data_IF_699519884646
#
_entry.id   IF_699519884646
#
_cell.length_a   1.000
_cell.length_b   1.000
_cell.length_c   1.000
_cell.angle_alpha   90.00
_cell.angle_beta   90.00
_cell.angle_gamma   90.00
#
_symmetry.space_group_name_H-M   'P 1'
#
loop_
_entity.id
_entity.type
_entity.pdbx_description
1 polymer ?
#
# COMPACT_ATOMS: atom_id res chain seq x y z
N UNK A 1 9.19 -23.38 -8.64
CA UNK A 1 8.14 -23.52 -7.93
C UNK A 1 7.11 -23.18 -7.91
N UNK A 2 5.92 -23.66 -7.84
CA UNK A 2 4.70 -22.52 -7.94
C UNK A 2 4.67 -20.99 -7.54
N UNK A 3 4.48 -20.03 -7.90
CA UNK A 3 4.09 -18.79 -7.89
C UNK A 3 3.58 -18.37 -6.48
N UNK A 4 4.10 -17.46 -5.64
CA UNK A 4 3.84 -17.13 -4.75
C UNK A 4 2.71 -16.38 -4.60
N UNK A 5 1.18 -16.41 -4.08
CA UNK A 5 0.22 -15.63 -4.12
C UNK A 5 0.00 -14.64 -2.70
N UNK A 6 0.32 -13.50 -3.57
CA UNK A 6 -0.63 -12.24 -2.92
C UNK A 6 -1.77 -11.63 -2.57
N UNK A 7 -1.92 -11.37 -1.19
CA UNK A 7 -3.54 -10.50 -1.59
C UNK A 7 -3.29 -9.55 -0.66
N UNK A 8 -3.54 -8.41 -1.76
CA UNK A 8 -3.04 -7.24 -1.57
C UNK A 8 -4.02 -6.07 -1.21
N UNK A 9 -4.33 -5.51 -0.26
CA UNK A 9 -5.62 -4.59 0.48
C UNK A 9 -5.65 -3.52 0.41
N UNK A 10 -5.70 -2.63 -0.28
CA UNK A 10 -5.25 -0.72 -0.30
C UNK A 10 -6.98 -0.30 0.67
N UNK A 11 -6.38 0.63 1.13
CA UNK A 11 -7.27 2.06 1.29
C UNK A 11 -8.69 1.43 1.48
N UNK A 12 -8.54 1.00 3.04
CA UNK A 12 -9.70 0.25 3.42
C UNK A 12 -10.46 1.78 3.86
N UNK A 13 -10.53 2.64 4.60
CA UNK A 13 -11.29 3.66 5.51
C UNK A 13 -12.66 2.96 5.81
N UNK A 14 -12.30 2.45 6.74
CA UNK A 14 -13.71 1.89 7.49
C UNK A 14 -14.37 0.89 7.04
N UNK A 15 -13.97 0.00 5.83
CA UNK A 15 -14.71 -0.49 5.29
C UNK A 15 -14.11 -2.35 5.36
N UNK A 16 -14.09 -2.75 6.69
CA UNK A 16 -13.01 -3.92 7.40
C UNK A 16 -14.00 -4.75 7.80
N UNK A 17 -14.46 -5.43 7.45
CA UNK A 17 -15.15 -6.46 8.37
C UNK A 17 -15.26 -8.06 8.63
N UNK A 18 -15.76 -8.78 9.59
CA UNK A 18 -15.54 -10.06 9.81
C UNK A 18 -15.36 -10.97 8.61
N UNK A 19 -16.03 -10.51 7.94
CA UNK A 19 -16.11 -11.12 6.10
C UNK A 19 -14.98 -10.87 5.87
N UNK A 20 -14.43 -10.16 5.71
CA UNK A 20 -13.13 -10.11 5.10
C UNK A 20 -11.77 -10.66 5.74
N UNK A 21 -11.64 -11.14 6.83
CA UNK A 21 -10.75 -11.91 7.51
C UNK A 21 -11.34 -13.15 6.97
N UNK A 22 -12.87 -13.28 7.33
CA UNK A 22 -12.72 -14.84 6.82
C UNK A 22 -12.35 -15.23 5.35
N UNK A 23 -13.06 -14.46 4.31
CA UNK A 23 -12.44 -14.22 2.89
C UNK A 23 -10.76 -14.98 3.14
N UNK A 24 -9.90 -14.46 3.88
CA UNK A 24 -8.38 -14.45 3.44
C UNK A 24 -8.34 -15.69 3.97
N UNK A 25 -9.16 -15.94 5.53
CA UNK A 25 -8.68 -17.17 5.93
C UNK A 25 -9.05 -18.69 4.84
N UNK A 26 -9.69 -18.31 3.89
CA UNK A 26 -10.92 -19.39 2.88
C UNK A 26 -9.70 -19.16 1.90
N UNK A 27 -9.25 -18.25 1.13
CA UNK A 27 -8.27 -18.07 0.46
C UNK A 27 -6.57 -18.28 0.41
N UNK A 28 -6.42 -18.41 1.85
CA UNK A 28 -5.05 -18.49 2.37
C UNK A 28 -3.98 -18.59 1.12
N UNK A 29 -3.89 -17.00 1.12
CA UNK A 29 -2.50 -16.42 0.14
C UNK A 29 -1.55 -16.96 0.99
N UNK A 30 -0.11 -16.95 0.35
CA UNK A 30 0.74 -17.28 0.86
C UNK A 30 1.63 -15.86 1.71
N UNK A 31 1.33 -14.63 1.13
CA UNK A 31 1.34 -13.23 1.84
C UNK A 31 0.62 -12.68 1.65
N UNK A 32 -0.28 -11.54 2.80
CA UNK A 32 -1.06 -10.26 2.36
C UNK A 32 -0.25 -9.31 2.65
N UNK A 33 -0.61 -8.43 2.04
CA UNK A 33 -0.10 -6.86 1.92
C UNK A 33 -1.51 -5.93 2.27
N UNK A 34 -0.73 -5.09 3.71
CA UNK A 34 -2.09 -4.09 3.62
C UNK A 34 -1.66 -2.70 3.58
N UNK A 35 -2.10 -1.87 2.76
CA UNK A 35 -1.88 -0.71 1.45
C UNK A 35 -2.29 0.98 2.87
N UNK A 36 -2.30 0.69 3.91
CA UNK A 36 -3.00 2.04 4.77
C UNK A 36 -4.20 2.01 4.29
N UNK A 37 -4.47 3.62 4.89
CA UNK A 37 -5.36 4.21 4.95
C UNK A 37 -6.84 3.47 5.78
N UNK A 38 -6.47 2.87 7.01
CA UNK A 38 -7.28 1.98 7.71
C UNK A 38 -8.78 2.45 7.95
N UNK A 39 -8.29 4.08 8.32
CA UNK A 39 -9.70 4.80 8.55
C UNK A 39 -9.56 5.76 9.62
N UNK A 40 -8.77 7.39 9.61
CA UNK A 40 -8.65 8.10 10.73
C UNK A 40 -8.27 7.79 12.16
N UNK A 41 -7.09 6.88 12.48
CA UNK A 41 -6.87 6.55 13.42
C UNK A 41 -7.44 5.69 13.90
N UNK A 42 -7.56 4.46 13.77
CA UNK A 42 -9.03 3.48 13.72
C UNK A 42 -8.69 2.01 14.70
N UNK A 43 -8.21 2.44 15.95
CA UNK A 43 -7.52 1.44 16.31
C UNK A 43 -8.23 -0.10 16.49
N UNK A 44 -9.30 -0.12 16.66
CA UNK A 44 -9.67 -1.38 16.54
C UNK A 44 -9.67 -1.90 15.09
N UNK A 45 -9.94 -1.10 14.53
CA UNK A 45 -9.72 -1.78 12.55
C UNK A 45 -8.18 -2.41 12.78
N UNK A 46 -7.16 -1.88 12.93
CA UNK A 46 -5.51 -1.79 13.30
C UNK A 46 -5.35 -3.22 14.27
N UNK A 47 -6.12 -3.20 15.24
CA UNK A 47 -6.40 -4.74 16.34
C UNK A 47 -7.11 -5.74 15.70
N UNK A 48 -7.95 -5.49 14.85
CA UNK A 48 -8.40 -6.68 13.62
C UNK A 48 -7.61 -7.20 12.74
N UNK A 49 -6.73 -6.05 11.67
CA UNK A 49 -5.49 -6.37 10.88
C UNK A 49 -5.06 -7.19 11.97
N UNK A 50 -4.06 -6.30 12.99
CA UNK A 50 -2.83 -7.31 13.67
C UNK A 50 -3.31 -8.97 13.79
N UNK A 51 -4.44 -9.45 14.42
CA UNK A 51 -4.85 -10.51 14.99
C UNK A 51 -4.95 -11.64 13.76
N UNK A 52 -5.09 -10.52 12.82
CA UNK A 52 -5.29 -12.03 11.93
C UNK A 52 -4.17 -13.38 12.04
N UNK A 53 -4.48 -14.45 11.77
CA UNK A 53 -3.34 -15.53 11.97
C UNK A 53 -2.70 -15.78 10.36
N UNK A 54 -2.95 -14.77 9.52
CA UNK A 54 -1.69 -15.14 8.39
C UNK A 54 -0.42 -14.47 7.96
N UNK A 55 0.82 -14.69 7.73
CA UNK A 55 1.80 -13.88 7.13
C UNK A 55 1.00 -12.18 6.29
N UNK A 56 1.64 -11.29 6.97
CA UNK A 56 1.13 -10.38 6.61
C UNK A 56 2.17 -8.85 6.58
N UNK A 57 2.55 -8.28 5.98
CA UNK A 57 3.13 -6.79 6.17
C UNK A 57 2.07 -5.68 5.84
N UNK A 58 2.07 -4.72 6.77
CA UNK A 58 1.47 -3.62 7.04
C UNK A 58 2.36 -2.45 6.66
N UNK A 59 1.63 -1.32 6.04
CA UNK A 59 2.28 0.34 6.09
C UNK A 59 1.11 0.69 6.30
N UNK A 60 1.34 1.99 7.41
CA UNK A 60 0.02 2.61 7.32
C UNK A 60 -0.19 3.78 6.66
N UNK A 61 -0.93 4.27 6.43
CA UNK A 61 -1.54 5.26 5.22
C UNK A 61 -1.42 6.70 5.85
N UNK A 62 -1.66 7.81 4.88
CA UNK A 62 -2.26 9.42 5.66
C UNK A 62 -3.35 9.42 6.78
N UNK A 63 -4.66 8.40 6.25
CA UNK A 63 -5.58 8.83 7.48
C UNK A 63 -5.68 7.54 8.74
N UNK A 64 -3.92 6.68 8.75
CA UNK A 64 -3.92 6.05 9.79
C UNK A 64 -2.74 7.31 11.18
N UNK A 65 -2.43 8.26 10.86
CA UNK A 65 -1.83 9.09 10.87
C UNK A 65 -2.83 10.60 11.04
N UNK A 66 -4.01 10.65 10.45
CA UNK A 66 -4.59 12.03 10.32
C UNK A 66 -4.72 12.95 11.45
N UNK A 67 -5.16 13.05 12.45
CA UNK A 67 -5.17 14.07 13.58
C UNK A 67 -3.53 14.16 14.26
N UNK A 68 -2.81 12.89 14.77
CA UNK A 68 -1.91 12.60 15.23
C UNK A 68 -0.76 13.94 13.97
N UNK A 69 -0.72 13.23 12.73
CA UNK A 69 0.22 13.85 12.22
C UNK A 69 -0.22 15.82 11.31
N UNK A 70 -1.66 15.56 11.72
CA UNK A 70 -2.17 16.73 10.77
C UNK A 70 -2.34 18.07 11.99
N UNK A 71 -2.08 19.06 11.70
CA UNK A 71 -2.53 19.92 13.39
C UNK A 71 -3.42 20.69 13.05
N UNK A 72 -3.93 20.73 12.37
CA UNK A 72 -5.30 21.15 12.03
C UNK A 72 -6.70 20.12 12.05
N UNK A 73 -6.71 19.17 11.75
CA UNK A 73 -6.76 18.48 12.02
C UNK A 73 -7.40 17.79 13.39
N UNK A 74 -6.35 17.83 14.43
CA UNK A 74 -6.31 17.78 15.78
C UNK A 74 -7.66 18.34 16.59
N UNK A 75 -8.41 19.55 15.97
CA UNK A 75 -9.37 20.07 16.76
C UNK A 75 -10.02 19.00 16.24
N UNK A 76 -10.97 18.24 15.20
CA UNK A 76 -11.59 17.31 14.79
C UNK A 76 -11.02 16.26 15.82
N UNK A 77 -10.25 15.73 16.30
CA UNK A 77 -10.00 14.27 17.17
C UNK A 77 -10.95 13.87 17.59
N UNK A 78 -12.01 12.81 17.32
CA UNK A 78 -12.50 12.16 18.07
C UNK A 78 -12.68 11.29 19.38
N UNK A 79 -11.64 11.59 19.83
CA UNK A 79 -11.04 11.10 21.38
C UNK A 79 -9.80 12.38 21.89
N UNK A 80 -9.94 12.16 23.19
CA UNK A 80 -9.28 12.77 24.03
C UNK A 80 -7.84 12.05 24.16
N UNK A 81 -6.79 13.35 23.00
CA UNK A 81 -5.75 13.10 23.00
C UNK A 81 -4.50 13.25 23.85
N UNK A 82 -5.64 13.94 25.22
CA UNK A 82 -4.73 14.00 26.29
C UNK A 82 -4.60 12.88 27.10
N UNK A 83 -5.62 11.96 26.78
CA UNK A 83 -5.85 10.66 27.69
C UNK A 83 -5.36 9.16 26.16
N UNK A 84 -5.54 9.58 25.59
CA UNK A 84 -4.90 8.35 24.63
C UNK A 84 -4.01 9.10 23.48
N UNK A 85 -3.50 8.04 22.64
CA UNK A 85 -2.04 8.37 21.42
C UNK A 85 -2.73 7.19 20.50
N UNK A 86 -4.00 6.74 20.20
CA UNK A 86 -4.53 5.98 18.99
C UNK A 86 -2.99 5.45 18.02
N UNK A 87 -2.54 6.92 16.85
CA UNK A 87 -1.21 6.56 16.53
C UNK A 87 -0.37 5.56 16.85
N UNK A 88 -0.02 6.20 18.43
CA UNK A 88 1.22 4.95 18.91
C UNK A 88 0.74 3.64 19.77
N UNK A 89 -0.61 3.47 19.95
CA UNK A 89 -1.59 2.27 20.26
C UNK A 89 -1.83 1.23 19.06
N UNK A 90 -1.81 2.16 17.54
CA UNK A 90 -1.74 1.33 16.73
C UNK A 90 -0.20 0.47 16.15
N UNK A 91 0.87 1.56 16.51
CA UNK A 91 2.09 1.03 16.36
C UNK A 91 2.37 -0.02 17.21
N UNK A 92 2.00 -0.28 18.20
CA UNK A 92 2.21 -0.93 19.30
C UNK A 92 1.57 -2.56 18.97
N UNK A 93 -0.09 -2.27 18.26
CA UNK A 93 -1.05 -3.66 17.66
C UNK A 93 -0.13 -4.07 16.68
N UNK A 94 0.53 -3.23 16.24
CA UNK A 94 1.24 -3.88 14.80
C UNK A 94 2.77 -4.55 15.31
N UNK A 95 3.09 -4.44 15.86
CA UNK A 95 4.64 -4.10 16.30
C UNK A 95 5.54 -4.14 15.23
N UNK A 96 5.98 -5.66 14.59
CA UNK A 96 7.02 -5.68 13.57
C UNK A 96 6.01 -6.24 12.22
N UNK A 97 4.69 -6.01 12.19
CA UNK A 97 3.97 -5.97 11.23
C UNK A 97 4.01 -4.80 10.44
N UNK A 98 4.17 -3.65 11.03
CA UNK A 98 4.05 -2.77 10.13
C UNK A 98 5.85 -2.14 10.46
N UNK A 99 5.69 -2.49 8.98
CA UNK A 99 7.48 -2.11 8.13
C UNK A 99 7.67 -1.13 7.66
N UNK A 100 7.19 0.19 7.92
CA UNK A 100 7.51 1.44 7.28
C UNK A 100 9.11 2.08 7.85
N UNK A 101 9.68 2.33 6.63
CA UNK A 101 11.29 1.89 7.08
C UNK A 101 11.90 0.86 7.84
N UNK A 102 11.30 -0.29 7.71
CA UNK A 102 11.15 -1.60 8.16
C UNK A 102 11.32 -2.60 7.22
N UNK A 103 11.60 -4.09 7.62
CA UNK A 103 11.58 -5.09 6.33
C UNK A 103 10.62 -6.33 6.98
N UNK A 104 10.33 -7.39 5.83
CA UNK A 104 10.03 -8.39 6.62
C UNK A 104 11.25 -9.65 5.33
N UNK A 105 12.20 -10.31 6.22
CA UNK A 105 12.43 -11.42 4.95
C UNK A 105 11.81 -12.49 4.87
N UNK A 106 12.14 -13.21 3.63
CA UNK A 106 11.38 -14.43 3.34
C UNK A 106 12.46 -15.34 2.57
N UNK A 107 13.47 -15.62 3.06
CA UNK A 107 15.00 -16.28 2.89
C UNK A 107 13.70 -17.89 1.75
N UNK A 108 12.88 -18.26 2.29
CA UNK A 108 12.17 -19.63 1.79
C UNK A 108 11.85 -18.88 0.11
N UNK A 109 11.65 -17.88 -0.11
CA UNK A 109 11.60 -17.00 -1.37
C UNK A 109 12.43 -16.02 -2.11
N UNK A 110 13.53 -16.47 -1.55
CA UNK A 110 14.47 -15.29 -1.70
C UNK A 110 14.19 -13.92 -1.77
N UNK A 111 13.26 -13.60 -1.17
CA UNK A 111 12.14 -12.44 -1.37
C UNK A 111 12.10 -11.70 0.20
N UNK A 112 12.36 -10.20 0.16
CA UNK A 112 12.19 -9.33 1.36
C UNK A 112 10.53 -8.43 1.02
N UNK A 113 10.05 -8.09 1.62
CA UNK A 113 9.37 -7.13 1.36
C UNK A 113 9.80 -5.47 2.44
N UNK A 114 10.00 -4.74 1.88
CA UNK A 114 10.61 -3.37 2.52
C UNK A 114 9.66 -2.60 2.14
N UNK A 115 9.20 -1.57 3.59
CA UNK A 115 8.42 -0.28 3.52
C UNK A 115 9.01 0.53 3.53
N UNK A 116 8.08 2.01 2.59
CA UNK A 116 8.23 3.21 2.17
C UNK A 116 8.35 3.87 3.11
N UNK A 117 7.91 5.18 3.02
CA UNK A 117 7.80 5.86 4.16
C UNK A 117 6.33 5.91 4.40
N UNK A 118 6.24 5.98 5.62
CA UNK A 118 4.32 5.55 6.27
C UNK A 118 3.59 7.07 6.68
N UNK A 119 2.88 6.48 6.23
CA UNK A 119 1.69 8.19 6.64
C UNK A 119 2.08 8.85 5.75
N UNK A 120 2.66 8.74 4.80
CA UNK A 120 2.83 9.43 3.47
C UNK A 120 1.43 10.01 2.86
N UNK A 121 1.25 11.64 2.90
CA UNK A 121 -0.26 11.55 1.75
C UNK A 121 0.59 12.22 0.25
N UNK A 122 1.71 11.83 0.06
CA UNK A 122 2.45 12.30 -1.48
C UNK A 122 2.80 12.93 -1.73
N UNK A 123 3.39 13.80 -2.68
CA UNK A 123 3.69 15.22 -2.91
C UNK A 123 4.92 15.28 -3.22
N UNK A 124 5.39 16.36 -4.28
CA UNK A 124 7.23 16.76 -3.78
C UNK A 124 7.05 17.89 -2.62
N UNK A 125 6.49 18.00 -1.65
CA UNK A 125 6.78 18.86 -0.72
C UNK A 125 7.09 17.69 0.64
N UNK A 126 7.91 18.16 1.55
CA UNK A 126 8.32 17.53 2.70
C UNK A 126 7.06 17.99 3.79
N UNK A 127 6.57 17.41 4.50
CA UNK A 127 5.15 17.42 4.75
C UNK A 127 5.02 16.99 6.20
N UNK A 128 4.66 17.76 7.18
CA UNK A 128 4.43 16.94 9.01
C UNK A 128 5.67 16.75 9.58
N UNK A 129 6.83 17.60 8.74
CA UNK A 129 8.23 17.47 9.41
C UNK A 129 8.26 17.15 11.34
N UNK A 130 7.77 17.50 11.92
CA UNK A 130 7.34 17.07 13.41
C UNK A 130 7.10 15.79 13.48
N UNK A 131 5.78 15.17 12.97
CA UNK A 131 5.56 13.72 13.07
C UNK A 131 6.87 13.16 12.68
N UNK A 132 7.48 13.37 11.52
CA UNK A 132 8.49 12.24 10.83
C UNK A 132 9.69 12.38 11.96
N UNK A 133 10.06 13.77 12.41
CA UNK A 133 11.35 13.68 13.21
C UNK A 133 11.07 12.91 14.66
N UNK A 134 9.77 12.93 15.13
CA UNK A 134 9.03 12.83 16.14
C UNK A 134 8.89 11.15 16.15
N UNK A 135 8.73 10.57 15.30
CA UNK A 135 8.35 9.04 15.23
C UNK A 135 9.41 8.34 14.56
N UNK A 136 9.90 8.69 13.27
CA UNK A 136 10.90 8.37 12.59
C UNK A 136 12.17 8.62 12.43
N UNK A 137 12.71 9.95 13.32
CA UNK A 137 13.77 10.46 13.33
C UNK A 137 13.93 10.43 12.17
N UNK A 138 13.26 11.01 10.56
CA UNK A 138 13.44 11.75 9.37
C UNK A 138 13.12 12.98 9.14
N UNK A 139 14.47 13.76 8.50
CA UNK A 139 14.17 15.26 8.64
C UNK A 139 13.75 15.77 6.88
N UNK A 140 13.83 14.36 5.91
CA UNK A 140 13.97 14.66 4.47
C UNK A 140 13.68 13.91 3.70
N UNK A 141 13.38 14.28 2.34
CA UNK A 141 13.06 13.10 1.32
C UNK A 141 14.37 12.33 1.35
N UNK A 142 15.86 13.14 0.96
CA UNK A 142 16.92 12.32 1.12
C UNK A 142 17.13 11.26 2.02
N UNK A 143 17.16 11.99 3.15
CA UNK A 143 17.44 10.97 4.49
C UNK A 143 16.12 9.87 4.65
N UNK A 144 15.06 9.69 3.76
CA UNK A 144 13.72 8.99 4.04
C UNK A 144 14.32 7.64 2.75
N UNK A 145 14.66 8.48 1.85
CA UNK A 145 15.48 8.14 0.53
C UNK A 145 16.05 7.08 0.44
N UNK A 146 17.64 7.15 1.43
CA UNK A 146 18.60 6.61 2.32
C UNK A 146 18.59 4.95 2.99
N UNK A 147 16.79 6.24 3.80
CA UNK A 147 17.10 4.79 5.18
C UNK A 147 16.38 3.74 4.65
N UNK A 148 15.23 3.86 3.59
CA UNK A 148 14.38 2.95 2.58
C UNK A 148 15.42 2.09 1.74
N UNK A 149 16.38 2.87 1.20
CA UNK A 149 17.59 2.01 0.23
C UNK A 149 18.33 1.18 1.25
N UNK A 150 19.17 1.85 2.18
CA UNK A 150 19.56 1.32 3.00
C UNK A 150 18.96 -0.33 3.55
N UNK A 151 17.58 0.00 4.05
CA UNK A 151 17.10 -1.37 4.30
C UNK A 151 16.80 -2.43 3.80
N UNK A 152 16.83 -1.84 2.05
CA UNK A 152 16.53 -3.05 1.28
C UNK A 152 18.05 -3.48 1.07
N UNK A 153 19.28 -2.98 0.85
CA UNK A 153 20.38 -3.14 0.42
C UNK A 153 21.42 -4.27 1.41
N UNK A 154 20.30 -3.92 2.72
CA UNK A 154 21.09 -5.09 3.99
C UNK A 154 20.22 -6.23 4.39
N UNK A 155 18.97 -6.58 3.13
CA UNK A 155 18.40 -7.49 3.05
C UNK A 155 19.07 -8.70 2.58
N UNK A 156 18.78 -9.89 3.10
CA UNK A 156 19.71 -11.28 2.43
C UNK A 156 19.22 -11.33 1.28
N UNK A 157 18.19 -11.28 1.33
CA UNK A 157 17.50 -11.32 -0.66
C UNK A 157 17.72 -10.64 -1.37
N UNK A 158 18.07 -11.66 -2.94
CA UNK A 158 18.31 -10.93 -4.28
C UNK A 158 16.82 -9.85 -4.54
N UNK A 159 16.16 -10.31 -3.85
CA UNK A 159 14.67 -9.94 -4.66
C UNK A 159 13.79 -8.93 -3.58
N UNK A 160 13.55 -8.17 -4.11
CA UNK A 160 12.96 -7.01 -3.00
C UNK A 160 11.71 -6.74 -3.40
N UNK A 161 10.39 -6.79 -2.62
CA UNK A 161 9.39 -5.96 -3.02
C UNK A 161 8.62 -4.71 -2.23
N UNK A 162 8.52 -3.47 -2.50
CA UNK A 162 8.17 -2.38 -1.80
C UNK A 162 7.02 -2.57 -1.68
N UNK A 163 6.00 -1.69 -0.23
CA UNK A 163 4.60 -1.65 0.30
C UNK A 163 5.31 -0.11 0.42
N UNK A 164 4.31 0.61 0.21
CA UNK A 164 4.03 1.91 0.45
C UNK A 164 2.75 2.21 0.63
N UNK A 165 2.23 3.66 1.13
CA UNK A 165 0.62 3.62 1.02
C UNK A 165 0.41 4.80 -0.20
N UNK A 166 1.48 5.64 -0.37
CA UNK A 166 1.72 6.50 -1.64
C UNK A 166 2.74 5.70 -2.43
N UNK A 167 2.05 5.94 -4.09
CA UNK A 167 3.20 5.60 -4.76
C UNK A 167 4.33 6.43 -5.16
N UNK A 168 5.22 5.86 -6.26
CA UNK A 168 6.68 6.51 -6.22
C UNK A 168 6.22 7.75 -6.93
N UNK A 169 6.92 9.16 -6.82
CA UNK A 169 6.85 9.69 -8.69
C UNK A 169 7.53 9.49 -9.28
N UNK A 170 6.97 10.13 -10.62
CA UNK A 170 7.21 9.76 -11.73
C UNK A 170 6.10 8.84 -12.67
N UNK A 171 4.87 8.59 -12.08
CA UNK A 171 3.89 7.51 -12.41
C UNK A 171 2.75 8.75 -12.17
N UNK A 172 2.60 10.07 -12.37
CA UNK A 172 1.55 11.09 -12.38
C UNK A 172 1.33 12.45 -13.14
N UNK A 173 1.84 11.99 -14.15
CA UNK A 173 1.88 13.48 -15.10
C UNK A 173 0.36 13.13 -15.51
N UNK A 174 0.05 12.92 -15.45
CA UNK A 174 -2.32 12.78 -15.89
C UNK A 174 -2.92 12.17 -14.34
N UNK A 175 -3.75 13.02 -14.40
CA UNK A 175 -4.63 12.38 -12.96
C UNK A 175 -5.25 11.18 -13.58
N UNK A 176 -5.33 10.64 -14.36
CA UNK A 176 -5.84 9.41 -14.37
C UNK A 176 -4.77 8.21 -14.59
N UNK A 177 -3.13 8.86 -14.42
CA UNK A 177 -1.96 7.87 -14.01
C UNK A 177 -2.12 7.05 -12.51
N UNK A 178 -1.10 6.15 -12.26
CA UNK A 178 -1.06 5.51 -10.75
C UNK A 178 -1.03 6.21 -9.61
N UNK A 179 -0.22 8.02 -9.48
CA UNK A 179 -0.08 8.85 -8.50
C UNK A 179 -0.31 10.37 -9.13
N UNK A 180 -1.64 10.28 -9.69
CA UNK A 180 -2.04 11.61 -10.46
C UNK A 180 -2.92 12.15 -10.15
N UNK A 181 -2.81 13.26 -9.70
CA UNK A 181 -3.99 14.51 -8.73
C UNK A 181 -4.95 14.40 -9.38
N UNK A 182 -6.30 13.89 -8.84
CA UNK A 182 -7.63 14.78 -9.51
C UNK A 182 -8.64 15.32 -8.91
N UNK A 183 -7.94 15.91 -7.70
CA UNK A 183 -8.52 17.13 -7.18
C UNK A 183 -9.01 18.16 -7.07
N UNK A 184 -7.88 18.86 -7.77
CA UNK A 184 -7.55 20.00 -7.76
C UNK A 184 -6.80 20.70 -9.12
N UNK A 185 -6.70 21.53 -10.10
CA UNK A 185 -6.13 22.43 -11.64
C UNK A 185 -4.99 23.01 -11.22
N UNK A 186 -4.02 23.05 -11.69
CA UNK A 186 -3.60 21.53 -12.20
C UNK A 186 -3.56 19.99 -11.77
N UNK A 187 -3.78 19.25 -12.28
CA UNK A 187 -3.11 17.89 -11.79
C UNK A 187 -1.72 17.50 -11.84
N UNK A 188 -1.19 16.77 -12.09
CA UNK A 188 0.30 16.22 -11.99
C UNK A 188 0.73 15.58 -10.69
N UNK A 189 1.85 14.93 -10.86
CA UNK A 189 2.60 14.16 -9.87
C UNK A 189 2.64 14.23 -8.64
N UNK A 190 1.58 13.22 -7.74
CA UNK A 190 1.51 13.60 -6.38
C UNK A 190 2.19 11.84 -5.63
N UNK A 191 2.99 11.45 -6.15
CA UNK A 191 3.60 10.61 -5.70
C UNK A 191 4.99 10.96 -5.03
N UNK A 192 5.47 9.55 -4.15
CA UNK A 192 6.73 10.34 -3.25
C UNK A 192 7.76 10.28 -4.22
N UNK A 193 8.56 11.47 -3.81
CA UNK A 193 10.21 11.10 -3.94
C UNK A 193 11.33 10.29 -3.60
N UNK A 194 10.99 10.34 -2.24
CA UNK A 194 11.86 9.30 -1.59
C UNK A 194 11.73 7.57 -1.90
N UNK A 195 10.38 7.53 -2.26
CA UNK A 195 10.26 5.67 -2.85
C UNK A 195 10.61 5.80 -3.95
N UNK A 196 10.34 6.94 -4.77
CA UNK A 196 11.15 6.84 -5.93
C UNK A 196 12.35 6.87 -6.37
N UNK A 197 12.97 7.73 -5.90
CA UNK A 197 15.01 7.69 -5.32
C UNK A 197 15.54 6.06 -4.69
N UNK A 198 14.79 5.67 -3.60
CA UNK A 198 14.93 4.42 -3.26
C UNK A 198 14.87 3.39 -4.19
N UNK A 199 13.72 3.20 -4.98
CA UNK A 199 13.70 2.01 -5.99
C UNK A 199 14.70 2.42 -7.18
N UNK A 200 14.81 3.32 -7.10
CA UNK A 200 16.18 3.62 -8.40
C UNK A 200 17.43 3.08 -8.13
N UNK A 201 18.02 3.62 -6.55
CA UNK A 201 19.16 3.14 -6.10
C UNK A 201 18.99 1.61 -5.79
N UNK A 202 18.08 0.59 -5.51
CA UNK A 202 18.24 -0.98 -5.40
C UNK A 202 17.99 -1.36 -6.74
N UNK A 203 17.30 -0.90 -7.43
CA UNK A 203 17.18 -1.73 -8.80
C UNK A 203 18.77 -2.01 -9.43
N UNK A 204 19.88 -0.96 -9.05
CA UNK A 204 20.89 -1.14 -9.66
C UNK A 204 21.66 -2.20 -8.83
N UNK A 205 21.38 -2.56 -7.70
CA UNK A 205 21.84 -3.63 -6.66
C UNK A 205 21.08 -5.17 -6.57
N UNK A 206 19.22 -4.69 -6.70
CA UNK A 206 19.24 -6.11 -6.26
C UNK A 206 17.81 -6.39 -7.30
N UNK A 207 17.08 -7.19 -7.11
CA UNK A 207 15.66 -7.49 -8.41
C UNK A 207 14.37 -6.76 -7.59
N UNK A 208 14.03 -5.70 -8.60
CA UNK A 208 12.85 -5.39 -7.76
C UNK A 208 11.48 -5.57 -8.58
N UNK A 209 11.10 -6.84 -8.30
CA UNK A 209 9.78 -7.45 -9.52
C UNK A 209 8.28 -6.57 -8.91
N UNK A 210 8.20 -6.29 -7.82
CA UNK A 210 6.90 -5.36 -7.22
C UNK A 210 7.32 -4.42 -6.61
N UNK A 211 6.26 -3.58 -6.73
CA UNK A 211 6.22 -2.10 -5.80
C UNK A 211 4.58 -2.07 -5.40
N UNK A 212 4.00 -2.05 -4.22
CA UNK A 212 3.06 -2.21 -3.91
C UNK A 212 2.72 -1.07 -3.16
N UNK A 213 1.10 -0.11 -3.83
CA UNK A 213 0.84 1.05 -2.96
C UNK A 213 -0.82 1.16 -3.08
N UNK A 214 -1.10 2.24 -2.75
CA UNK A 214 -2.47 2.97 -2.93
C UNK A 214 -2.49 4.57 -2.55
N UNK A 215 -3.35 5.23 -1.76
CA UNK A 215 -3.78 6.63 -1.41
C UNK A 215 -4.42 7.39 -2.69
N UNK A 216 -4.25 6.84 -3.96
CA UNK A 216 -5.00 7.32 -5.27
C UNK A 216 -5.82 6.34 -5.74
N UNK A 217 -6.84 6.22 -5.26
CA UNK A 217 -8.95 6.34 -5.49
C UNK A 217 -8.66 5.84 -7.08
N UNK A 218 -9.09 4.56 -6.92
CA UNK A 218 -9.42 4.02 -8.43
C UNK A 218 -10.57 4.70 -9.02
N UNK A 219 -11.53 5.33 -8.13
CA UNK A 219 -12.58 6.24 -8.86
C UNK A 219 -12.16 7.87 -8.86
N UNK A 220 -11.78 7.86 -10.35
CA UNK A 220 -11.43 9.43 -10.50
C UNK A 220 -12.61 10.23 -10.06
N UNK A 221 -12.10 12.12 -9.33
CA UNK A 221 -13.08 12.83 -8.81
C UNK A 221 -13.65 13.49 -9.76
N UNK A 222 -13.22 13.68 -10.98
CA UNK A 222 -13.66 14.50 -12.02
C UNK A 222 -14.11 13.89 -13.11
N UNK A 223 -14.41 12.72 -13.03
CA UNK A 223 -14.81 11.75 -14.09
C UNK A 223 -15.65 10.72 -13.49
N UNK A 224 -16.26 9.81 -14.37
CA UNK A 224 -16.98 8.24 -14.05
C UNK A 224 -17.25 7.30 -15.32
N UNK A 225 -16.22 7.56 -16.41
CA UNK A 225 -17.15 6.76 -17.65
C UNK A 225 -15.33 6.11 -17.57
N UNK A 226 -14.35 5.92 -17.42
CA UNK A 226 -13.12 4.73 -16.80
C UNK A 226 -12.42 5.14 -15.28
N UNK A 227 -11.53 4.16 -14.75
CA UNK A 227 -11.08 4.04 -13.65
C UNK A 227 -9.48 5.02 -14.12
N UNK A 228 -8.88 4.69 -12.93
CA UNK A 228 -7.58 5.46 -12.87
C UNK A 228 -7.02 4.21 -12.99
N UNK A 229 -5.56 4.52 -14.26
CA UNK A 229 -5.26 3.21 -14.28
C UNK A 229 -4.24 2.75 -13.11
N UNK A 230 -4.31 1.30 -12.73
CA UNK A 230 -3.96 1.18 -11.16
C UNK A 230 -2.29 0.19 -11.93
N UNK A 231 -2.01 0.70 -12.44
CA UNK A 231 -0.80 -0.26 -12.85
C UNK A 231 0.10 0.58 -13.71
N UNK A 232 1.52 0.08 -13.37
CA UNK A 232 2.77 0.47 -14.32
C UNK A 232 3.74 -0.83 -14.53
N UNK A 233 4.17 -0.54 -15.35
CA UNK A 233 5.73 -1.46 -15.60
C UNK A 233 7.17 -0.62 -16.09
N UNK A 234 8.03 -0.55 -15.66
CA UNK A 234 9.61 0.16 -15.94
C UNK A 234 10.20 -0.21 -16.82
N UNK A 235 11.43 0.28 -17.54
CA UNK A 235 11.80 -0.21 -18.20
C UNK A 235 12.83 -1.54 -17.73
N UNK A 236 13.26 -0.91 -16.42
CA UNK A 236 13.75 -2.50 -15.23
C UNK A 236 12.94 -3.36 -15.43
N UNK A 237 11.74 -4.07 -15.79
CA UNK A 237 11.02 -4.98 -15.21
C UNK A 237 9.92 -5.10 -14.33
N UNK A 238 10.08 -4.00 -13.17
CA UNK A 238 9.56 -3.19 -11.59
C UNK A 238 7.96 -3.02 -12.57
N UNK A 239 6.91 -3.87 -11.59
CA UNK A 239 5.65 -3.82 -11.89
C UNK A 239 5.24 -2.94 -11.06
N UNK A 240 4.25 -1.99 -10.77
CA UNK A 240 4.04 -0.93 -10.15
C UNK A 240 2.47 -1.12 -10.07
N UNK A 241 2.10 -1.43 -8.37
CA UNK A 241 0.45 -1.78 -8.38
C UNK A 241 -0.03 -0.69 -7.41
N UNK A 242 -1.21 -0.16 -7.58
CA UNK A 242 -1.98 0.59 -6.91
C UNK A 242 -3.47 0.05 -6.55
N UNK A 243 -3.44 -0.30 -5.26
CA UNK A 243 -4.57 -1.36 -4.50
C UNK A 243 -5.38 -0.39 -4.14
N UNK A 244 -5.73 0.92 -4.20
CA UNK A 244 -6.61 1.85 -3.95
C UNK A 244 -8.02 1.44 -4.17
N UNK A 245 -8.47 0.46 -4.40
CA UNK A 245 -9.75 0.42 -4.75
C UNK A 245 -10.82 0.47 -3.70
N UNK A 246 -11.41 2.04 -4.11
CA UNK A 246 -12.61 2.07 -2.69
C UNK A 246 -13.54 2.95 -3.33
N UNK A 247 -14.89 2.72 -3.12
CA UNK A 247 -15.11 1.49 -2.20
C UNK A 247 -14.45 0.15 -2.50
N UNK A 248 -14.52 -0.50 -1.55
CA UNK A 248 -13.53 -1.95 -1.37
C UNK A 248 -14.66 -3.26 -1.10
N UNK A 249 -15.41 -2.72 -0.47
CA UNK A 249 -16.98 -3.31 -0.50
C UNK A 249 -18.04 -3.01 -1.39
N UNK A 250 -18.46 -3.92 -2.18
CA UNK A 250 -19.83 -3.95 -3.06
C UNK A 250 -20.73 -5.06 -2.16
N UNK A 251 -22.04 -4.03 -2.08
CA UNK A 251 -23.49 -4.71 -2.02
C UNK A 251 -24.29 -5.18 -3.48
N UNK A 252 -24.14 -6.59 -3.65
CA UNK A 252 -24.51 -6.91 -5.05
C UNK A 252 -25.88 -8.16 -4.55
N UNK A 253 -26.83 -7.52 -4.87
CA UNK A 253 -28.03 -8.09 -4.77
C UNK A 253 -28.30 -8.73 -3.33
N UNK A 254 -28.09 -10.23 -3.30
CA UNK A 254 -27.88 -10.91 -1.85
C UNK A 254 -26.57 -11.41 -1.15
N UNK A 255 -25.44 -10.81 -1.90
CA UNK A 255 -24.29 -10.85 -1.51
C UNK A 255 -23.53 -9.36 -1.65
N UNK A 256 -22.57 -9.82 -0.50
CA UNK A 256 -21.37 -8.89 -0.24
C UNK A 256 -20.06 -9.09 -0.84
N UNK A 257 -19.27 -8.33 -1.43
CA UNK A 257 -18.26 -8.92 -2.71
C UNK A 257 -16.95 -8.02 -2.15
N UNK A 258 -16.16 -8.36 -1.98
CA UNK A 258 -14.65 -8.08 -1.33
C UNK A 258 -13.83 -7.86 -2.63
N UNK A 259 -13.14 -6.59 -2.40
CA UNK A 259 -12.22 -6.37 -3.48
C UNK A 259 -10.93 -7.01 -2.64
N UNK A 260 -9.46 -7.87 -3.71
CA UNK A 260 -8.37 -7.88 -3.30
C UNK A 260 -7.59 -7.65 -4.34
N UNK A 261 -6.42 -7.14 -4.42
CA UNK A 261 -5.75 -6.89 -5.64
C UNK A 261 -5.17 -8.49 -4.98
N UNK A 262 -5.53 -9.19 -6.53
CA UNK A 262 -4.78 -10.84 -6.30
C UNK A 262 -3.46 -10.89 -7.47
N UNK A 263 -1.95 -11.31 -6.55
CA UNK A 263 -0.93 -10.95 -7.69
C UNK A 263 -0.55 -12.40 -7.98
N UNK A 264 -0.05 -12.86 -8.45
CA UNK A 264 0.67 -14.30 -8.80
C UNK A 264 2.66 -14.03 -8.69
N UNK A 265 2.99 -14.16 -8.33
CA UNK A 265 4.65 -13.86 -8.09
C UNK A 265 5.73 -15.22 -8.34
N UNK A 266 6.31 -15.28 -9.55
CA UNK A 266 7.04 -16.44 -9.84
C UNK A 266 8.32 -15.20 -9.86
N UNK A 267 9.34 -16.46 -10.26
CA UNK A 267 10.74 -15.87 -10.74
C UNK A 267 11.02 -14.62 -11.35
N UNK A 268 10.03 -14.80 -12.82
CA UNK A 268 10.15 -14.26 -13.91
C UNK A 268 9.75 -13.33 -14.21
N UNK A 269 8.10 -13.57 -13.57
CA UNK A 269 6.58 -13.01 -14.27
C UNK A 269 6.19 -12.31 -12.78
N UNK A 270 5.35 -11.67 -13.09
CA UNK A 270 4.24 -10.82 -12.05
C UNK A 270 3.14 -10.92 -12.68
N UNK A 271 1.64 -11.72 -12.13
CA UNK A 271 0.53 -11.32 -12.75
C UNK A 271 -0.24 -10.99 -11.47
N UNK A 272 -1.38 -9.70 -11.98
CA UNK A 272 -2.43 -8.97 -11.13
C UNK A 272 -3.82 -9.26 -11.87
N UNK A 273 -4.43 -9.25 -11.01
CA UNK A 273 -5.92 -9.13 -11.42
C UNK A 273 -6.62 -8.26 -10.45
N UNK A 274 -7.98 -7.58 -10.66
CA UNK A 274 -8.50 -6.72 -9.77
C UNK A 274 -9.62 -8.21 -9.71
N UNK A 275 -10.08 -8.25 -7.97
CA UNK A 275 -10.56 -9.46 -7.87
C UNK A 275 -11.61 -8.81 -6.79
N UNK A 276 -13.04 -9.91 -6.91
CA UNK A 276 -14.39 -9.43 -6.27
C UNK A 276 -14.82 -10.66 -5.96
N UNK A 277 -14.82 -10.86 -4.58
CA UNK A 277 -14.92 -12.66 -4.03
C UNK A 277 -16.02 -12.29 -3.13
N UNK A 278 -16.98 -13.45 -2.83
CA UNK A 278 -17.79 -13.81 -1.69
C UNK A 278 -16.89 -13.83 -0.11
N UNK A 279 -17.62 -13.83 0.52
CA UNK A 279 -16.86 -13.96 2.50
C UNK A 279 -16.71 -15.40 2.42
N UNK A 280 -17.30 -16.43 1.35
CA UNK A 280 -17.00 -17.57 1.59
C UNK A 280 -15.94 -18.30 0.22
N UNK A 281 -14.45 -17.44 0.02
CA UNK A 281 -13.87 -17.53 -1.06
C UNK A 281 -14.47 -17.69 -2.53
N UNK A 282 -15.68 -17.42 -3.24
CA UNK A 282 -15.89 -17.59 -4.16
C UNK A 282 -15.74 -16.35 -5.08
N UNK A 283 -14.75 -16.58 -5.98
CA UNK A 283 -14.48 -15.53 -7.23
C UNK A 283 -15.60 -15.62 -8.24
N UNK A 284 -16.48 -13.56 -7.85
CA UNK A 284 -17.49 -13.36 -8.96
C UNK A 284 -17.28 -12.52 -10.36
N UNK A 285 -15.86 -12.13 -9.76
CA UNK A 285 -15.58 -11.05 -10.81
C UNK A 285 -14.02 -10.86 -10.99
N UNK A 286 -13.31 -10.62 -12.07
CA UNK A 286 -11.80 -10.50 -12.19
C UNK A 286 -12.02 -9.46 -13.51
N UNK A 287 -10.57 -8.96 -12.94
CA UNK A 287 -10.23 -8.21 -14.53
C UNK A 287 -8.59 -8.20 -14.43
N UNK A 288 -7.89 -8.80 -15.23
CA UNK A 288 -6.55 -9.20 -15.54
C UNK A 288 -5.73 -8.03 -15.96
N UNK A 289 -4.80 -7.32 -15.28
CA UNK A 289 -3.53 -6.26 -15.60
C UNK A 289 -3.28 -6.39 -16.51
N UNK A 290 -2.65 -5.76 -17.65
CA UNK A 290 -2.61 -6.03 -18.58
C UNK A 290 -0.73 -6.12 -18.40
N UNK A 291 -0.41 -6.35 -18.02
CA UNK A 291 1.31 -6.28 -17.08
C UNK A 291 2.67 -7.08 -18.28
N UNK A 292 1.74 -7.94 -19.05
CA UNK A 292 3.12 -8.59 -19.89
C UNK A 292 3.36 -7.71 -21.20
N UNK A 293 4.43 -7.53 -21.88
CA UNK A 293 4.99 -6.97 -23.06
C UNK A 293 3.63 -7.05 -24.20
N UNK A 294 3.29 -6.15 -24.99
CA UNK A 294 2.62 -6.75 -26.00
C UNK A 294 3.86 -6.74 -26.94
N UNK A 295 3.39 -8.08 -27.42
CA UNK A 295 4.93 -8.04 -29.00
C UNK A 295 4.81 -6.89 -29.55
N UNK A 296 5.93 -6.38 -29.94
CA UNK A 296 5.85 -5.25 -30.88
C UNK A 296 5.72 -5.47 -32.32
#
# INVERSE_FOLDING_TARGET
>A
MPPLRLAIVGDIHDQWTLADQQLLLQLQPDLTLFVGDFGNESLALVQAIAAIPLRKAVILGNHDAWYTATRWRRSQCPYDWMRENRFEQQLEALGGLHIGYGRLDFPEWNLSVVGGRPCSAGGSQWQHRRFYRHYYQVGSFPESAQRIADCAIASPCDRVLFLAHCGPSGLGDQPEDPCGKDWSRPGGDFGDPDLAMAIAQVQAQKVVPLVCFGHMHHRLRHRRDRPRRSWHRDTAGTVYLNAAASPRILKAQQTTLHHLLWVELSDSLVTAQQTWWTPAGVLVQSEELPLVPQPA
#
